data_IF_777736245769
#
_entry.id   IF_777736245769
#
_cell.length_a   1.000
_cell.length_b   1.000
_cell.length_c   1.000
_cell.angle_alpha   90.00
_cell.angle_beta   90.00
_cell.angle_gamma   90.00
#
_symmetry.space_group_name_H-M   'P 1'
#
loop_
_entity.id
_entity.type
_entity.pdbx_description
1 polymer ?
#
# COMPACT_ATOMS: atom_id res chain seq x y z
N UNK A 1 -24.91 -31.45 38.27
CA UNK A 1 -25.22 -32.86 38.66
C UNK A 1 -23.25 -33.50 38.77
N UNK A 2 -23.12 -33.41 40.23
CA UNK A 2 -22.00 -33.78 40.96
C UNK A 2 -21.83 -35.29 40.25
N UNK A 3 -20.25 -35.61 39.98
CA UNK A 3 -19.58 -37.32 40.25
C UNK A 3 -18.36 -36.63 39.64
N UNK A 4 -17.22 -36.76 40.27
CA UNK A 4 -16.49 -37.43 41.33
C UNK A 4 -15.65 -38.74 41.35
N UNK A 5 -14.47 -38.28 41.38
CA UNK A 5 -13.54 -39.75 42.01
C UNK A 5 -13.40 -41.11 41.77
N UNK A 6 -12.25 -41.55 41.00
CA UNK A 6 -11.30 -42.48 41.63
C UNK A 6 -10.18 -42.78 41.20
N UNK A 7 -9.09 -42.66 42.40
CA UNK A 7 -7.97 -43.31 42.40
C UNK A 7 -7.45 -44.69 42.62
N UNK A 8 -6.28 -45.30 42.27
CA UNK A 8 -5.73 -46.32 42.99
C UNK A 8 -5.13 -46.80 42.31
N UNK A 9 -3.76 -47.56 42.44
CA UNK A 9 -2.78 -47.12 43.51
C UNK A 9 -1.70 -48.67 43.25
N UNK A 10 -0.18 -48.23 43.29
CA UNK A 10 0.83 -49.03 43.76
C UNK A 10 0.54 -51.03 43.11
N UNK A 11 2.29 -50.90 43.18
CA UNK A 11 3.39 -52.06 43.74
C UNK A 11 4.44 -52.39 42.48
N UNK A 12 5.50 -52.06 42.76
CA UNK A 12 6.33 -52.26 43.79
C UNK A 12 6.83 -54.16 43.57
N UNK A 13 8.36 -54.12 42.69
CA UNK A 13 9.12 -55.05 43.56
C UNK A 13 10.44 -55.37 42.50
N UNK A 14 11.49 -55.28 43.12
CA UNK A 14 12.64 -56.16 43.21
C UNK A 14 13.62 -57.08 42.03
N UNK A 15 14.39 -56.64 41.98
CA UNK A 15 15.33 -57.17 42.63
C UNK A 15 16.78 -57.78 41.69
N UNK A 16 17.96 -57.48 41.72
CA UNK A 16 19.21 -58.38 41.73
C UNK A 16 20.24 -58.44 40.21
N UNK A 17 21.17 -57.94 40.88
CA UNK A 17 22.42 -58.14 39.78
C UNK A 17 22.70 -59.11 40.23
N UNK A 18 23.82 -60.31 39.50
CA UNK A 18 24.96 -59.49 39.66
C UNK A 18 26.34 -59.98 38.58
N UNK A 19 27.17 -59.18 38.50
CA UNK A 19 28.55 -59.68 38.27
C UNK A 19 29.08 -60.41 37.07
N UNK A 20 29.76 -59.94 36.29
CA UNK A 20 31.53 -60.87 35.25
C UNK A 20 31.90 -60.26 34.28
N UNK A 21 32.95 -60.12 33.75
CA UNK A 21 33.74 -60.33 33.22
C UNK A 21 34.05 -59.23 32.02
N UNK A 22 35.50 -59.13 31.96
CA UNK A 22 36.02 -57.69 31.21
C UNK A 22 36.59 -58.73 29.62
N UNK A 23 36.42 -58.15 28.95
CA UNK A 23 37.79 -58.41 27.52
C UNK A 23 37.65 -56.95 27.18
N UNK A 24 39.11 -56.77 26.67
CA UNK A 24 39.59 -55.57 26.13
C UNK A 24 39.15 -55.77 24.98
N UNK A 25 38.46 -54.95 23.78
CA UNK A 25 38.95 -55.23 22.26
C UNK A 25 39.25 -53.46 21.89
N UNK A 26 40.20 -53.63 21.33
CA UNK A 26 40.69 -52.43 20.05
C UNK A 26 39.21 -51.77 19.74
N UNK A 27 39.03 -50.55 19.58
CA UNK A 27 38.38 -49.59 18.78
C UNK A 27 39.16 -48.89 17.72
N UNK A 28 39.79 -49.68 16.35
CA UNK A 28 40.04 -48.53 15.16
C UNK A 28 38.45 -47.44 15.07
N UNK A 29 39.46 -46.28 15.28
CA UNK A 29 38.40 -45.02 15.19
C UNK A 29 38.95 -44.88 13.71
N UNK A 30 38.00 -45.20 12.91
CA UNK A 30 37.49 -44.23 11.61
C UNK A 30 37.03 -43.23 11.23
N UNK A 31 38.29 -42.47 11.16
CA UNK A 31 37.89 -40.60 11.35
C UNK A 31 36.80 -40.90 10.10
N UNK A 32 35.31 -40.66 10.02
CA UNK A 32 34.68 -40.31 8.86
C UNK A 32 34.85 -38.65 8.66
N UNK A 33 35.47 -37.80 7.97
CA UNK A 33 35.41 -36.79 7.87
C UNK A 33 34.06 -36.18 6.43
N UNK A 34 33.58 -36.19 7.56
CA UNK A 34 32.30 -35.97 6.88
C UNK A 34 32.83 -34.60 6.06
N UNK A 35 32.54 -34.18 4.86
CA UNK A 35 32.40 -32.93 3.96
C UNK A 35 31.05 -32.79 4.33
N UNK A 36 30.79 -31.63 5.19
CA UNK A 36 29.43 -30.87 5.28
C UNK A 36 29.56 -30.28 4.24
N UNK A 37 28.91 -30.66 2.95
CA UNK A 37 28.47 -29.40 2.07
C UNK A 37 27.69 -28.16 2.57
N UNK A 38 28.01 -27.24 2.94
CA UNK A 38 26.71 -25.79 3.65
C UNK A 38 26.87 -25.52 2.01
N UNK A 39 25.89 -26.12 1.51
CA UNK A 39 24.79 -25.28 0.45
C UNK A 39 24.20 -24.33 1.40
N UNK A 40 24.91 -23.21 1.29
CA UNK A 40 24.49 -21.84 1.35
C UNK A 40 23.24 -21.98 1.18
N UNK A 41 22.02 -22.07 1.97
CA UNK A 41 20.96 -22.08 2.36
C UNK A 41 20.49 -20.43 2.20
N UNK A 42 20.74 -19.64 0.98
CA UNK A 42 20.20 -18.34 1.43
C UNK A 42 18.85 -17.86 2.10
N UNK A 43 19.02 -17.78 3.16
CA UNK A 43 17.65 -17.02 3.96
C UNK A 43 16.54 -16.33 3.07
N UNK A 44 15.63 -16.90 2.85
CA UNK A 44 14.38 -16.25 2.05
C UNK A 44 14.18 -14.88 2.48
N UNK A 45 14.48 -13.80 3.63
CA UNK A 45 14.82 -12.46 3.48
C UNK A 45 15.84 -12.06 3.34
N UNK A 46 16.89 -13.04 2.40
CA UNK A 46 18.08 -12.27 2.42
C UNK A 46 17.43 -12.38 0.38
N UNK A 47 17.23 -13.33 -0.14
CA UNK A 47 16.54 -13.30 -1.20
C UNK A 47 15.38 -12.46 -1.80
N UNK A 48 14.69 -11.96 -0.54
CA UNK A 48 13.95 -11.43 -0.74
C UNK A 48 14.38 -9.17 -0.48
N UNK A 49 15.59 -9.34 -0.47
CA UNK A 49 15.97 -8.21 -0.11
C UNK A 49 16.77 -7.98 -1.10
N UNK A 50 17.06 -8.73 -2.05
CA UNK A 50 18.34 -8.06 -3.35
C UNK A 50 17.39 -8.37 -4.42
N UNK A 51 15.86 -8.89 -4.25
CA UNK A 51 14.59 -8.25 -5.49
C UNK A 51 14.76 -6.76 -5.40
N UNK A 52 14.60 -6.15 -4.37
CA UNK A 52 14.49 -4.99 -4.40
C UNK A 52 15.70 -3.68 -4.05
N UNK A 53 16.43 -4.14 -4.25
CA UNK A 53 17.00 -3.85 -4.46
C UNK A 53 18.24 -3.94 -5.59
N UNK A 54 18.76 -2.37 -6.34
CA UNK A 54 18.96 -2.09 -7.31
C UNK A 54 20.30 -0.90 -7.44
N UNK A 55 21.21 -0.73 -8.02
CA UNK A 55 22.38 -0.34 -8.04
C UNK A 55 21.97 1.35 -8.95
N UNK A 56 22.17 2.62 -8.33
CA UNK A 56 21.72 3.56 -8.43
C UNK A 56 22.41 4.12 -10.11
N UNK A 57 23.48 3.58 -10.30
CA UNK A 57 24.38 3.90 -11.36
C UNK A 57 23.46 2.99 -12.91
N UNK A 58 22.79 1.99 -12.47
CA UNK A 58 22.17 0.86 -13.12
C UNK A 58 20.43 2.12 -13.79
N UNK A 59 19.98 2.49 -12.64
CA UNK A 59 18.68 2.71 -13.04
C UNK A 59 18.71 4.10 -14.06
N UNK A 60 19.66 4.49 -14.40
CA UNK A 60 20.39 5.52 -15.50
C UNK A 60 19.63 4.94 -16.76
N UNK A 61 19.35 3.99 -17.15
CA UNK A 61 19.71 3.44 -17.86
C UNK A 61 18.24 2.64 -18.59
N UNK A 62 17.25 3.25 -17.82
CA UNK A 62 15.61 2.93 -17.56
C UNK A 62 14.81 3.86 -17.74
N UNK A 63 13.71 3.63 -18.86
CA UNK A 63 13.13 4.68 -18.76
C UNK A 63 11.63 4.62 -18.03
N UNK A 64 10.85 5.85 -17.38
CA UNK A 64 10.10 5.51 -16.52
C UNK A 64 8.78 4.51 -17.06
N UNK A 65 8.83 3.76 -15.60
CA UNK A 65 7.66 2.56 -16.02
C UNK A 65 7.92 1.55 -16.45
N UNK A 66 10.03 1.47 -16.80
CA UNK A 66 10.75 0.38 -17.36
C UNK A 66 10.70 -0.59 -16.48
N UNK A 67 9.88 -2.03 -16.53
CA UNK A 67 10.58 -2.89 -15.81
C UNK A 67 11.75 -3.16 -15.72
N UNK A 68 12.37 -3.47 -14.73
CA UNK A 68 13.69 -3.61 -14.14
C UNK A 68 13.56 -5.52 -14.09
N UNK A 69 12.81 -5.84 -13.70
CA UNK A 69 12.95 -7.31 -13.35
C UNK A 69 11.49 -7.46 -12.54
N UNK A 70 11.14 -8.87 -12.81
CA UNK A 70 9.74 -9.68 -12.49
C UNK A 70 10.13 -11.09 -11.40
N UNK A 71 9.07 -11.19 -10.41
CA UNK A 71 9.69 -12.59 -9.95
C UNK A 71 7.74 -13.10 -9.80
N UNK A 72 7.71 -14.48 -10.10
CA UNK A 72 5.97 -15.27 -9.92
C UNK A 72 6.00 -15.23 -8.32
N UNK A 73 4.99 -15.00 -7.51
CA UNK A 73 4.12 -14.86 -6.29
C UNK A 73 3.04 -16.24 -6.38
N UNK A 74 3.27 -16.70 -5.29
CA UNK A 74 2.55 -17.79 -4.77
C UNK A 74 1.12 -17.20 -4.40
N UNK A 75 0.00 -18.02 -4.50
CA UNK A 75 -1.08 -17.71 -3.62
C UNK A 75 -2.15 -16.34 -3.94
N UNK A 76 -1.95 -16.18 -5.88
CA UNK A 76 -2.95 -15.41 -6.85
C UNK A 76 -4.38 -15.73 -6.49
N UNK A 77 -4.66 -15.30 -6.85
CA UNK A 77 -6.75 -15.81 -6.95
C UNK A 77 -6.43 -16.68 -8.09
N UNK A 78 -7.56 -17.78 -7.84
CA UNK A 78 -7.81 -18.90 -8.64
C UNK A 78 -8.10 -17.98 -9.59
N UNK A 79 -7.59 -18.61 -11.43
CA UNK A 79 -7.83 -18.13 -12.60
C UNK A 79 -6.54 -17.27 -12.62
N UNK A 80 -5.81 -16.78 -12.22
CA UNK A 80 -5.26 -15.60 -12.44
C UNK A 80 -3.53 -16.21 -11.73
N UNK A 81 -2.68 -15.43 -12.73
CA UNK A 81 -0.86 -15.94 -11.76
C UNK A 81 -0.80 -14.13 -11.39
N UNK A 82 0.35 -14.24 -10.38
CA UNK A 82 0.84 -13.22 -9.55
C UNK A 82 2.35 -12.85 -9.79
N UNK A 83 2.48 -11.54 -10.14
CA UNK A 83 4.16 -11.63 -10.48
C UNK A 83 5.00 -9.93 -9.11
N UNK A 84 5.55 -10.22 -8.21
CA UNK A 84 6.17 -8.95 -7.78
C UNK A 84 6.96 -8.62 -8.85
N UNK A 85 7.39 -6.98 -9.11
CA UNK A 85 7.66 -5.93 -9.89
C UNK A 85 8.48 -5.29 -9.19
N UNK A 86 9.81 -5.42 -9.58
CA UNK A 86 10.62 -3.92 -9.73
C UNK A 86 10.80 -2.93 -11.12
N UNK A 87 10.82 -1.88 -11.13
CA UNK A 87 10.30 -0.58 -12.02
C UNK A 87 11.08 0.62 -11.91
N UNK A 88 11.41 1.19 -12.74
CA UNK A 88 12.06 2.52 -12.62
C UNK A 88 10.91 3.26 -12.08
N UNK A 89 10.83 4.33 -11.87
CA UNK A 89 10.22 5.64 -11.85
C UNK A 89 11.17 6.84 -11.27
N UNK A 90 10.35 8.11 -11.17
CA UNK A 90 11.12 9.11 -11.02
C UNK A 90 10.55 10.20 -9.61
N UNK A 91 11.95 10.54 -8.85
CA UNK A 91 11.72 10.81 -8.00
C UNK A 91 11.45 12.23 -7.68
N UNK A 92 11.42 13.22 -6.61
CA UNK A 92 10.93 14.26 -6.38
C UNK A 92 11.24 15.22 -7.07
N UNK A 93 12.74 15.46 -7.25
CA UNK A 93 13.93 16.21 -7.86
C UNK A 93 14.23 15.77 -9.36
N UNK A 94 13.51 14.51 -9.50
CA UNK A 94 13.92 14.05 -11.09
C UNK A 94 14.02 12.96 -11.21
N UNK A 95 14.71 12.62 -9.74
CA UNK A 95 15.66 11.41 -10.02
C UNK A 95 15.70 10.36 -10.31
N UNK A 96 16.42 9.45 -11.36
CA UNK A 96 15.76 8.39 -11.59
C UNK A 96 15.86 7.07 -9.95
N UNK A 97 15.06 6.42 -9.89
CA UNK A 97 14.19 5.73 -8.58
C UNK A 97 14.01 4.51 -8.67
N UNK A 98 14.02 3.29 -7.86
CA UNK A 98 13.64 2.52 -8.11
C UNK A 98 12.09 2.15 -7.02
N UNK A 99 10.98 1.27 -7.92
CA UNK A 99 9.96 1.38 -6.70
C UNK A 99 9.37 -0.31 -7.08
N UNK A 100 9.13 -1.05 -6.32
CA UNK A 100 8.32 -2.38 -6.15
C UNK A 100 7.11 -2.10 -6.32
N UNK A 101 5.61 -3.49 -6.66
CA UNK A 101 5.29 -3.98 -6.94
C UNK A 101 4.47 -4.84 -7.23
N UNK A 102 2.88 -5.20 -7.33
CA UNK A 102 2.67 -6.74 -7.89
C UNK A 102 1.97 -6.29 -9.54
N UNK A 103 1.73 -7.67 -10.16
CA UNK A 103 1.24 -7.43 -11.27
C UNK A 103 0.75 -8.54 -11.20
N UNK A 104 -0.93 -8.50 -11.57
CA UNK A 104 -2.19 -9.88 -11.07
C UNK A 104 -2.78 -9.94 -12.55
N UNK A 105 -2.51 -11.12 -13.24
CA UNK A 105 -2.87 -11.09 -14.58
C UNK A 105 -3.92 -12.50 -14.74
N UNK A 106 -5.33 -12.29 -15.36
CA UNK A 106 -5.75 -13.04 -15.31
C UNK A 106 -5.61 -13.88 -16.65
N UNK A 107 -6.02 -15.41 -16.42
CA UNK A 107 -5.72 -16.77 -17.25
C UNK A 107 -6.41 -16.16 -18.73
N UNK A 108 -6.32 -16.56 -19.95
CA UNK A 108 -6.65 -16.64 -20.97
C UNK A 108 -5.95 -15.44 -21.99
N UNK A 109 -5.79 -15.50 -23.31
CA UNK A 109 -5.77 -14.44 -24.02
C UNK A 109 -6.05 -13.06 -23.94
N UNK A 110 -4.77 -11.97 -24.20
CA UNK A 110 -5.77 -10.43 -24.27
C UNK A 110 -6.47 -10.31 -25.07
N UNK A 111 -7.63 -9.54 -24.60
CA UNK A 111 -8.31 -8.57 -26.48
C UNK A 111 -8.07 -8.45 -27.48
N UNK A 112 -8.38 -8.16 -28.45
CA UNK A 112 -7.88 -6.69 -29.50
C UNK A 112 -7.99 -5.80 -28.53
N UNK A 113 -6.37 -5.11 -29.18
CA UNK A 113 -6.16 -3.22 -28.72
C UNK A 113 -5.51 -4.06 -26.97
N UNK A 114 -5.24 -5.31 -26.82
CA UNK A 114 -4.84 -5.47 -25.80
C UNK A 114 -5.62 -5.64 -24.15
N UNK A 115 -5.18 -6.16 -22.74
CA UNK A 115 -5.59 -6.32 -21.79
C UNK A 115 -5.74 -4.52 -21.20
N UNK A 116 -6.83 -4.45 -21.03
CA UNK A 116 -7.29 -3.05 -19.67
C UNK A 116 -6.45 -3.33 -18.60
N UNK A 117 -5.85 -2.07 -18.08
CA UNK A 117 -5.38 -2.13 -16.88
C UNK A 117 -5.86 -1.76 -15.78
N UNK A 118 -6.08 -2.07 -14.72
CA UNK A 118 -6.49 -1.45 -13.33
C UNK A 118 -5.21 -1.43 -12.28
N UNK A 119 -5.24 0.27 -12.36
CA UNK A 119 -3.63 0.56 -11.28
C UNK A 119 -4.41 0.23 -9.82
N UNK A 120 -4.27 -0.39 -8.69
CA UNK A 120 -4.67 -0.46 -7.44
C UNK A 120 -3.56 0.53 -6.89
N UNK A 121 -4.05 1.88 -6.03
CA UNK A 121 -3.18 2.40 -5.14
C UNK A 121 -4.06 1.99 -3.55
N UNK A 122 -2.96 1.31 -2.80
CA UNK A 122 -3.36 0.73 -1.51
C UNK A 122 -3.34 2.33 -0.36
N UNK A 123 -3.80 1.66 0.10
CA UNK A 123 -4.33 2.54 1.80
C UNK A 123 -2.91 2.62 2.82
N UNK A 124 -2.99 3.53 3.63
CA UNK A 124 -1.98 3.63 4.64
C UNK A 124 -1.80 2.15 5.11
N UNK A 125 -0.38 1.44 4.93
CA UNK A 125 0.72 0.22 5.42
C UNK A 125 1.56 0.94 6.53
N UNK A 126 1.50 1.80 6.63
CA UNK A 126 3.60 2.51 7.06
C UNK A 126 4.05 3.11 6.28
N UNK A 127 5.04 3.90 7.19
CA UNK A 127 5.95 4.14 6.31
C UNK A 127 7.61 3.72 6.34
N UNK A 128 7.46 2.98 7.07
CA UNK A 128 8.90 1.80 6.70
C UNK A 128 9.19 1.11 5.24
N UNK A 129 10.13 0.85 4.99
CA UNK A 129 10.53 0.14 3.75
C UNK A 129 10.10 -1.39 4.07
N UNK A 130 9.57 -2.13 5.50
CA UNK A 130 9.13 -3.26 5.72
C UNK A 130 8.28 -3.52 4.85
N UNK A 131 7.14 -2.16 4.95
CA UNK A 131 5.86 -2.06 5.03
C UNK A 131 5.17 -2.34 3.36
N UNK A 132 5.83 -2.18 2.54
CA UNK A 132 5.61 -2.60 1.11
C UNK A 132 4.38 -4.00 1.27
N UNK A 133 2.92 -3.73 0.37
CA UNK A 133 2.25 -4.22 0.50
C UNK A 133 2.71 -5.91 -0.49
N UNK A 134 3.85 -5.52 -0.90
CA UNK A 134 3.90 -6.73 -1.95
C UNK A 134 4.87 -8.08 -1.09
N UNK A 135 5.23 -7.22 0.39
CA UNK A 135 5.82 -8.22 1.36
C UNK A 135 4.87 -8.32 2.33
N UNK A 136 3.49 -8.34 1.94
CA UNK A 136 2.53 -8.52 3.08
C UNK A 136 1.71 -10.37 2.95
N UNK A 137 1.86 -10.54 3.55
CA UNK A 137 1.02 -11.83 3.31
C UNK A 137 -0.39 -11.94 3.05
N UNK A 138 -1.25 -10.81 3.27
CA UNK A 138 -2.60 -10.82 3.14
C UNK A 138 -2.26 -9.81 1.85
N UNK A 139 -1.49 -9.43 1.05
CA UNK A 139 -2.00 -8.20 -0.18
C UNK A 139 -2.99 -8.90 -1.16
N UNK A 140 -2.91 -9.96 -1.39
CA UNK A 140 -4.35 -10.24 -2.35
C UNK A 140 -5.74 -9.86 -1.88
N UNK A 141 -5.81 -10.54 -0.36
CA UNK A 141 -7.21 -9.88 0.13
C UNK A 141 -7.23 -8.28 0.72
N UNK A 142 -6.10 -7.44 0.71
CA UNK A 142 -6.11 -5.61 0.77
C UNK A 142 -6.59 -5.15 -0.84
N UNK A 143 -6.32 -5.48 -1.67
CA UNK A 143 -6.47 -4.96 -2.98
C UNK A 143 -8.30 -5.29 -3.18
N UNK A 144 -8.81 -4.52 -2.91
CA UNK A 144 -10.42 -4.39 -3.11
C UNK A 144 -10.77 -4.14 -4.58
N UNK A 145 -11.90 -5.49 -4.30
CA UNK A 145 -12.42 -6.04 -5.79
C UNK A 145 -11.32 -6.89 -6.69
N UNK A 146 -10.24 -7.05 -6.13
CA UNK A 146 -9.64 -8.10 -6.93
C UNK A 146 -10.23 -9.20 -7.81
N UNK A 147 -10.75 -10.04 -6.87
CA UNK A 147 -11.70 -10.94 -7.99
C UNK A 147 -12.38 -10.35 -9.07
N UNK A 148 -13.27 -9.39 -8.94
CA UNK A 148 -14.04 -8.74 -9.54
C UNK A 148 -13.29 -7.97 -10.70
N UNK A 149 -12.23 -7.60 -10.70
CA UNK A 149 -11.26 -7.03 -11.83
C UNK A 149 -10.90 -7.87 -13.02
N UNK A 150 -10.35 -9.08 -11.55
CA UNK A 150 -9.88 -10.08 -12.52
C UNK A 150 -11.20 -10.88 -13.67
N UNK A 151 -12.20 -11.32 -12.95
CA UNK A 151 -13.40 -11.14 -13.50
C UNK A 151 -13.85 -10.56 -14.98
N UNK A 152 -13.15 -9.48 -14.87
CA UNK A 152 -13.53 -8.47 -16.22
C UNK A 152 -12.16 -8.72 -16.84
N UNK A 153 -11.48 -9.41 -16.89
CA UNK A 153 -10.38 -9.13 -17.74
C UNK A 153 -9.43 -8.84 -17.76
N UNK A 154 -9.52 -7.57 -16.97
CA UNK A 154 -8.22 -7.03 -16.15
C UNK A 154 -7.15 -7.32 -15.74
N UNK A 155 -5.73 -6.54 -16.20
CA UNK A 155 -4.94 -6.76 -15.14
C UNK A 155 -4.95 -5.56 -14.64
N UNK A 156 -4.30 -6.14 -13.36
CA UNK A 156 -3.90 -5.37 -11.68
C UNK A 156 -2.61 -5.18 -11.75
N UNK A 157 -1.99 -3.53 -11.77
CA UNK A 157 -1.11 -3.38 -11.53
C UNK A 157 -1.10 -2.76 -9.96
N UNK A 158 -0.62 -3.19 -9.02
CA UNK A 158 -0.27 -2.71 -7.42
C UNK A 158 0.97 -1.99 -6.92
N UNK A 159 0.92 -0.99 -7.03
CA UNK A 159 2.43 -0.09 -6.40
C UNK A 159 2.46 -0.53 -4.89
N UNK A 160 3.99 -0.75 -4.89
CA UNK A 160 4.12 -0.29 -3.43
C UNK A 160 4.81 1.12 -2.75
N UNK A 161 4.48 1.98 -4.14
CA UNK A 161 4.90 3.39 -3.58
C UNK A 161 6.66 3.43 -3.28
N UNK A 162 6.99 4.58 -3.61
CA UNK A 162 8.85 4.74 -3.68
C UNK A 162 9.06 4.64 -2.20
N UNK A 163 9.96 3.98 -1.59
CA UNK A 163 10.50 4.05 0.18
C UNK A 163 9.99 2.55 0.85
N UNK A 164 8.58 2.47 -0.02
CA UNK A 164 8.49 0.54 0.56
C UNK A 164 8.73 -0.57 -0.27
N UNK A 165 9.61 -1.49 0.38
CA UNK A 165 10.04 -2.44 -0.25
C UNK A 165 11.68 -2.53 -0.96
N UNK A 166 12.10 -1.09 -1.46
CA UNK A 166 13.11 -0.29 -1.72
C UNK A 166 13.57 0.54 -1.23
N UNK A 167 14.64 1.34 -1.19
CA UNK A 167 15.78 2.21 -0.66
C UNK A 167 15.08 3.50 -0.13
N UNK A 168 15.46 4.36 0.54
CA UNK A 168 15.28 5.59 0.87
C UNK A 168 13.83 5.69 1.63
N UNK A 169 13.44 7.05 2.15
CA UNK A 169 12.18 7.37 3.06
C UNK A 169 11.17 7.27 1.85
N UNK A 170 9.77 6.73 2.31
CA UNK A 170 8.71 6.89 1.69
C UNK A 170 8.06 8.02 1.78
N UNK A 171 7.78 8.87 0.74
CA UNK A 171 7.08 10.06 0.42
C UNK A 171 5.79 9.70 1.09
N UNK A 172 5.17 9.68 2.28
CA UNK A 172 3.87 9.34 2.14
C UNK A 172 2.92 10.85 2.39
N UNK A 173 1.92 10.29 1.85
CA UNK A 173 0.72 11.55 1.39
C UNK A 173 2.08 12.57 0.33
N UNK A 174 2.67 12.41 -0.61
CA UNK A 174 3.19 12.82 -1.14
C UNK A 174 2.69 12.82 -2.81
N UNK A 175 1.49 13.51 -3.02
CA UNK A 175 0.68 13.38 -4.20
C UNK A 175 1.39 13.07 -5.78
N UNK A 176 2.44 13.76 -5.88
CA UNK A 176 2.82 13.51 -7.13
C UNK A 176 3.79 12.38 -7.36
N UNK A 177 4.78 11.82 -5.78
CA UNK A 177 5.10 10.78 -5.69
C UNK A 177 4.80 9.37 -6.31
N UNK A 178 3.21 9.69 -5.51
CA UNK A 178 2.69 8.55 -5.24
C UNK A 178 1.64 8.17 -6.87
N UNK A 179 1.42 9.63 -7.57
CA UNK A 179 0.69 9.40 -8.15
C UNK A 179 2.05 9.07 -9.85
N UNK A 180 2.82 9.69 -10.01
CA UNK A 180 4.15 8.77 -10.56
C UNK A 180 4.49 7.25 -10.40
N UNK A 181 4.22 6.52 -8.99
CA UNK A 181 4.43 5.25 -9.31
C UNK A 181 2.98 4.91 -9.74
N UNK A 182 1.87 5.15 -9.12
CA UNK A 182 1.03 4.87 -9.85
C UNK A 182 0.79 4.66 -11.43
N UNK A 183 1.10 5.40 -12.07
CA UNK A 183 1.24 5.80 -13.75
C UNK A 183 2.25 4.80 -13.98
N UNK A 184 3.50 4.44 -13.47
CA UNK A 184 4.74 3.80 -13.97
C UNK A 184 4.51 2.21 -13.49
N UNK A 185 3.70 2.09 -12.41
CA UNK A 185 3.04 1.02 -12.18
C UNK A 185 2.21 -0.03 -13.35
N UNK A 186 1.19 1.07 -14.36
CA UNK A 186 0.54 0.91 -15.69
C UNK A 186 1.65 0.66 -16.48
N UNK A 187 2.80 1.21 -16.84
CA UNK A 187 3.85 0.95 -17.98
C UNK A 187 4.66 0.01 -17.67
N UNK A 188 4.70 -0.67 -16.79
CA UNK A 188 5.38 -1.61 -15.70
C UNK A 188 4.33 -2.83 -16.88
N UNK A 189 3.51 -2.70 -15.83
CA UNK A 189 2.40 -3.77 -16.51
C UNK A 189 2.09 -3.97 -17.67
N UNK A 190 1.80 -2.77 -18.63
CA UNK A 190 1.67 -2.85 -20.23
C UNK A 190 2.71 -3.37 -20.64
N UNK A 191 4.30 -3.36 -20.63
CA UNK A 191 5.70 -4.16 -21.20
C UNK A 191 5.84 -5.26 -20.64
N UNK A 192 5.35 -5.62 -19.69
CA UNK A 192 5.80 -6.59 -19.06
C UNK A 192 5.08 -8.47 -19.77
N UNK A 193 6.19 -9.21 -20.17
CA UNK A 193 5.53 -10.20 -21.11
C UNK A 193 4.80 -11.17 -20.04
N UNK A 194 3.58 -11.66 -20.92
CA UNK A 194 2.38 -12.18 -20.91
C UNK A 194 1.25 -11.68 -19.69
N UNK A 195 1.49 -10.66 -20.03
CA UNK A 195 0.16 -9.57 -19.31
C UNK A 195 -0.39 -9.40 -20.28
N UNK A 196 0.45 -8.45 -21.90
CA UNK A 196 -0.85 -8.56 -23.20
C UNK A 196 -1.07 -6.78 -22.74
N UNK A 197 -0.85 -6.10 -22.33
CA UNK A 197 -1.27 -5.28 -21.78
C UNK A 197 -1.45 -4.01 -22.75
N UNK A 198 -2.48 -3.48 -23.00
CA UNK A 198 -2.95 -2.32 -23.92
C UNK A 198 -2.47 -1.03 -23.11
N UNK A 199 -2.89 0.45 -23.66
CA UNK A 199 -3.05 1.48 -23.54
C UNK A 199 -3.81 2.27 -22.91
N UNK A 200 -5.34 1.69 -22.44
CA UNK A 200 -6.68 2.07 -21.74
C UNK A 200 -6.14 1.88 -20.11
N UNK A 201 -5.96 2.32 -19.48
CA UNK A 201 -5.80 2.00 -17.97
C UNK A 201 -7.21 2.47 -17.21
N UNK A 202 -7.58 2.28 -16.02
CA UNK A 202 -8.41 3.36 -14.97
C UNK A 202 -7.37 3.05 -13.86
N UNK A 203 -7.35 3.68 -12.78
CA UNK A 203 -7.29 4.03 -11.12
C UNK A 203 -7.95 3.62 -10.54
N UNK A 204 -7.89 3.17 -9.45
CA UNK A 204 -9.18 2.97 -8.20
C UNK A 204 -7.80 2.51 -7.09
N UNK A 205 -8.14 3.45 -6.17
CA UNK A 205 -7.53 3.76 -5.01
C UNK A 205 -8.48 3.95 -3.48
N UNK A 206 -8.02 3.56 -1.95
CA UNK A 206 -8.41 4.27 -0.67
C UNK A 206 -7.68 4.58 -0.14
N UNK A 207 -8.30 5.95 0.42
CA UNK A 207 -7.34 6.73 1.44
C UNK A 207 -6.40 7.46 0.95
N UNK A 208 -5.00 6.96 1.18
CA UNK A 208 -3.85 7.82 0.63
C UNK A 208 -4.07 6.89 -0.64
N UNK A 209 -4.25 5.83 -0.71
CA UNK A 209 -4.33 5.49 -2.41
C UNK A 209 -5.22 6.32 -2.99
N UNK A 210 -6.43 6.96 -2.56
CA UNK A 210 -7.54 7.63 -3.33
C UNK A 210 -7.17 8.91 -3.45
N UNK A 211 -5.98 9.61 -2.31
CA UNK A 211 -5.12 10.74 -2.89
C UNK A 211 -4.60 10.44 -3.94
N UNK A 212 -3.53 9.12 -4.29
CA UNK A 212 -2.40 8.94 -5.26
C UNK A 212 -3.33 8.77 -6.38
N UNK A 213 -4.65 8.24 -6.53
CA UNK A 213 -5.12 7.81 -7.93
C UNK A 213 -5.66 9.73 -8.20
N UNK A 214 -5.78 10.36 -7.60
CA UNK A 214 -6.04 11.71 -8.10
C UNK A 214 -5.14 12.44 -8.90
N UNK A 215 -3.85 11.83 -7.75
CA UNK A 215 -2.51 12.72 -8.66
C UNK A 215 -2.35 12.46 -9.56
N UNK A 216 -2.68 10.72 -9.97
CA UNK A 216 -2.33 10.34 -10.96
C UNK A 216 -3.17 10.40 -12.17
N UNK A 217 -4.16 10.93 -11.64
CA UNK A 217 -5.32 11.96 -13.16
C UNK A 217 -4.75 12.97 -13.33
N UNK A 218 -4.12 13.86 -12.53
CA UNK A 218 -4.03 14.99 -12.53
C UNK A 218 -2.29 15.31 -13.65
N UNK A 219 -1.39 13.85 -13.45
CA UNK A 219 -0.17 13.81 -13.94
C UNK A 219 -0.57 13.16 -15.45
N UNK A 220 -1.11 12.19 -15.41
CA UNK A 220 -1.42 11.68 -16.62
C UNK A 220 -0.81 11.93 -18.19
N UNK A 221 -1.56 13.40 -18.50
CA UNK A 221 -1.78 13.66 -19.61
C UNK A 221 0.19 14.42 -20.46
N UNK A 222 0.79 14.41 -18.95
CA UNK A 222 2.30 15.30 -19.61
C UNK A 222 3.43 13.61 -19.01
N UNK A 223 2.68 13.21 -17.99
CA UNK A 223 3.31 12.54 -17.28
C UNK A 223 3.72 11.07 -18.17
N UNK A 224 2.35 10.55 -18.62
CA UNK A 224 2.15 9.08 -19.62
C UNK A 224 1.52 9.65 -20.67
N UNK A 225 1.67 10.59 -22.02
CA UNK A 225 0.43 10.45 -22.10
C UNK A 225 0.49 9.68 -23.35
N UNK A 226 1.21 8.49 -23.47
CA UNK A 226 1.54 7.38 -24.43
C UNK A 226 -0.03 6.28 -23.84
N UNK A 227 -0.06 6.73 -22.35
CA UNK A 227 -1.05 5.49 -22.29
C UNK A 227 -2.62 6.71 -22.40
N UNK A 228 -3.90 6.01 -22.16
CA UNK A 228 -5.12 6.20 -22.51
C UNK A 228 -5.96 5.97 -21.04
N UNK A 229 -5.69 6.75 -20.06
CA UNK A 229 -6.51 6.63 -18.55
C UNK A 229 -8.25 7.21 -18.88
N UNK A 230 -9.15 6.43 -18.55
CA UNK A 230 -10.29 5.99 -18.99
C UNK A 230 -10.99 6.78 -17.85
N UNK A 231 -10.91 6.75 -16.17
CA UNK A 231 -11.26 7.39 -15.22
C UNK A 231 -10.69 6.72 -13.87
N UNK A 232 -10.87 7.52 -13.32
CA UNK A 232 -10.30 7.87 -11.75
C UNK A 232 -11.44 7.59 -10.85
N UNK A 233 -11.02 6.69 -9.95
CA UNK A 233 -12.25 5.85 -8.87
C UNK A 233 -11.36 5.69 -7.73
N UNK A 234 -12.08 6.89 -6.31
CA UNK A 234 -10.80 6.90 -5.40
C UNK A 234 -12.81 6.83 -4.02
N UNK A 235 -12.34 5.51 -3.02
CA UNK A 235 -13.40 5.66 -2.00
C UNK A 235 -12.22 6.47 -0.78
N UNK A 236 -12.69 7.28 0.13
CA UNK A 236 -12.73 7.97 1.08
C UNK A 236 -11.19 8.93 0.83
N UNK A 237 -11.21 9.42 -0.34
CA UNK A 237 -9.73 10.01 -0.67
C UNK A 237 -9.24 10.56 0.30
N UNK A 238 -7.70 10.88 0.41
CA UNK A 238 -7.19 12.37 1.32
C UNK A 238 -6.96 13.19 0.78
N UNK A 239 -8.34 13.70 0.32
CA UNK A 239 -8.38 15.45 -0.05
C UNK A 239 -8.11 16.50 1.32
N UNK A 240 -7.92 17.96 0.59
CA UNK A 240 -7.94 18.91 1.71
C UNK A 240 -7.14 18.30 2.88
N UNK A 241 -5.71 18.28 2.83
CA UNK A 241 -4.91 17.56 3.74
C UNK A 241 -5.06 18.71 4.64
N UNK A 242 -5.05 19.93 4.95
CA UNK A 242 -4.82 20.95 5.96
C UNK A 242 -6.22 20.73 6.64
N UNK A 243 -7.40 20.60 6.17
CA UNK A 243 -8.68 20.51 7.32
C UNK A 243 -8.72 19.27 7.48
N UNK A 244 -8.18 17.98 7.08
CA UNK A 244 -7.91 16.52 7.36
C UNK A 244 -7.03 17.02 8.41
N UNK A 245 -5.56 17.77 8.74
CA UNK A 245 -5.02 17.10 9.60
C UNK A 245 -5.84 18.04 10.64
N UNK A 246 -6.39 18.88 10.74
CA UNK A 246 -6.56 19.81 12.07
C UNK A 246 -8.21 19.64 12.46
N UNK A 247 -9.15 18.62 11.81
CA UNK A 247 -10.23 17.95 12.47
C UNK A 247 -10.08 16.60 13.15
N UNK A 248 -9.06 15.67 12.66
CA UNK A 248 -8.39 14.70 13.05
C UNK A 248 -7.49 14.58 13.95
N UNK A 249 -6.52 15.45 14.52
CA UNK A 249 -6.25 16.41 16.05
C UNK A 249 -6.92 15.95 17.16
N UNK A 250 -6.27 14.93 17.64
CA UNK A 250 -6.75 14.54 19.44
C UNK A 250 -7.28 13.20 19.36
N UNK A 251 -7.71 12.45 18.05
CA UNK A 251 -8.64 11.28 17.77
C UNK A 251 -6.72 10.13 17.43
N UNK A 252 -7.20 9.16 17.92
CA UNK A 252 -5.60 8.12 17.68
C UNK A 252 -5.60 7.81 16.44
N UNK A 253 -6.53 7.58 15.46
CA UNK A 253 -5.76 7.61 13.89
C UNK A 253 -5.39 8.68 13.27
N UNK A 254 -5.97 10.16 13.74
CA UNK A 254 -5.35 11.49 13.22
C UNK A 254 -4.26 11.56 13.89
N UNK A 255 -3.93 11.13 14.77
CA UNK A 255 -2.46 11.96 15.33
C UNK A 255 -1.28 10.50 14.88
N UNK A 256 -1.57 9.28 14.30
CA UNK A 256 -0.96 8.32 13.92
C UNK A 256 -0.14 8.43 12.73
N UNK A 257 -1.45 9.27 11.88
CA UNK A 257 -1.30 9.81 10.23
C UNK A 257 -0.75 11.24 10.14
N UNK A 258 -0.98 12.08 11.21
CA UNK A 258 0.21 13.20 11.22
C UNK A 258 1.29 12.93 11.90
N UNK A 259 2.00 11.96 12.90
CA UNK A 259 2.84 11.52 13.24
C UNK A 259 3.96 10.88 12.39
N UNK A 260 3.30 10.08 11.50
CA UNK A 260 3.60 9.48 9.76
C UNK A 260 3.91 10.38 8.77
N UNK A 261 3.45 11.22 8.84
CA UNK A 261 3.24 12.69 7.88
C UNK A 261 4.85 13.40 8.32
N UNK A 262 4.45 13.97 9.56
CA UNK A 262 5.65 14.60 10.29
C UNK A 262 7.01 13.92 9.96
N UNK A 263 7.26 12.54 10.38
CA UNK A 263 8.24 11.88 9.90
C UNK A 263 8.88 11.43 9.05
N UNK A 264 7.70 11.52 7.49
CA UNK A 264 8.21 11.02 6.27
C UNK A 264 8.61 12.81 6.01
N UNK A 265 7.88 13.90 6.09
CA UNK A 265 8.18 15.28 5.62
C UNK A 265 9.57 15.35 5.56
N UNK A 266 10.20 15.59 7.48
CA UNK A 266 11.08 15.92 7.96
C UNK A 266 12.53 14.76 7.03
N UNK A 267 12.21 13.65 6.51
CA UNK A 267 13.61 13.20 5.66
C UNK A 267 13.02 13.36 4.24
N UNK A 268 11.67 13.54 3.40
CA UNK A 268 11.96 13.88 2.20
C UNK A 268 11.92 15.17 1.76
N UNK A 269 11.21 16.49 2.89
CA UNK A 269 11.15 17.51 2.30
C UNK A 269 12.58 18.49 3.00
N UNK A 270 13.45 17.47 4.05
CA UNK A 270 13.87 18.37 5.04
C UNK A 270 13.09 19.48 6.12
N UNK A 271 11.44 19.11 6.23
CA UNK A 271 11.01 19.97 6.99
C UNK A 271 11.19 19.76 8.49
N UNK A 272 11.12 20.72 9.22
CA UNK A 272 11.25 21.54 9.99
C UNK A 272 10.14 20.52 11.46
N UNK A 273 10.37 18.81 11.67
CA UNK A 273 9.89 18.57 12.44
C UNK A 273 9.75 18.91 13.80
N UNK A 274 11.34 19.14 14.38
CA UNK A 274 10.99 19.85 16.00
C UNK A 274 10.40 21.17 15.94
N UNK A 275 10.39 21.61 14.93
CA UNK A 275 9.35 22.76 14.99
C UNK A 275 8.25 22.90 16.03
N UNK A 276 7.56 21.37 15.61
CA UNK A 276 6.21 21.70 16.08
C UNK A 276 6.25 20.33 16.57
N UNK A 277 6.67 19.24 16.58
CA UNK A 277 6.80 17.93 18.01
C UNK A 277 7.56 18.54 18.98
N UNK A 278 7.28 18.17 20.61
CA UNK A 278 8.68 17.90 21.40
C UNK A 278 9.38 17.07 20.77
N UNK A 279 10.83 17.05 21.72
CA UNK A 279 11.50 16.70 21.59
C UNK A 279 11.01 15.05 22.35
N UNK A 280 10.11 14.68 23.22
CA UNK A 280 10.41 13.52 23.85
C UNK A 280 9.37 13.04 23.12
N UNK A 281 8.18 13.85 22.37
CA UNK A 281 7.76 12.47 21.51
C UNK A 281 8.54 11.96 20.10
N UNK A 282 9.71 12.31 19.60
CA UNK A 282 10.36 11.88 18.82
C UNK A 282 10.62 10.54 19.26
N UNK A 283 11.26 9.41 20.05
CA UNK A 283 10.92 8.05 20.28
C UNK A 283 9.70 7.59 20.13
N UNK A 284 8.37 7.84 20.18
CA UNK A 284 7.21 7.29 20.17
C UNK A 284 6.82 7.54 18.72
N UNK A 285 7.05 8.67 17.76
CA UNK A 285 7.09 8.48 16.25
C UNK A 285 7.66 8.08 15.07
N UNK A 286 9.30 7.70 15.69
CA UNK A 286 10.47 6.85 15.32
C UNK A 286 9.79 4.92 15.69
N UNK A 287 9.42 5.15 16.57
CA UNK A 287 9.38 3.63 16.82
C UNK A 287 7.40 3.39 15.95
N UNK A 288 6.56 4.37 15.87
CA UNK A 288 5.51 4.29 15.09
C UNK A 288 5.95 4.29 13.70
N UNK A 289 6.35 4.88 13.22
CA UNK A 289 6.89 4.65 11.73
C UNK A 289 7.67 3.46 11.25
N UNK A 290 8.45 2.74 12.27
CA UNK A 290 8.77 1.28 12.50
C UNK A 290 7.96 0.35 12.01
N UNK A 291 6.77 0.85 12.45
CA UNK A 291 5.62 -0.37 12.43
C UNK A 291 4.35 -0.29 11.39
N UNK A 292 4.55 -1.39 10.80
CA UNK A 292 3.10 -1.66 9.65
C UNK A 292 2.04 -1.89 10.23
N UNK A 293 0.98 -1.70 8.73
CA UNK A 293 -0.68 -2.00 8.96
C UNK A 293 -1.08 -2.60 8.50
N UNK A 294 -0.74 -4.45 8.90
CA UNK A 294 -1.38 -4.88 7.76
C UNK A 294 -2.76 -5.56 7.93
N UNK A 295 -3.18 -5.77 9.18
CA UNK A 295 -4.32 -6.01 9.77
C UNK A 295 -5.30 -5.48 10.61
N UNK A 296 -6.31 -5.53 10.70
CA UNK A 296 -7.23 -4.58 11.50
C UNK A 296 -6.72 -4.60 13.33
N UNK A 297 -5.96 -6.01 13.58
CA UNK A 297 -5.50 -6.07 14.88
C UNK A 297 -4.04 -5.70 15.34
N UNK A 298 -3.64 -4.88 14.36
CA UNK A 298 -2.21 -4.12 14.28
C UNK A 298 -2.16 -2.66 14.72
N UNK A 299 -3.45 -2.28 14.97
CA UNK A 299 -4.18 -1.33 15.73
C UNK A 299 -3.59 -1.94 17.08
N UNK A 300 -3.83 -3.03 17.38
CA UNK A 300 -3.55 -3.04 18.90
C UNK A 300 -1.83 -2.93 19.87
N UNK A 301 -1.47 -3.36 18.44
CA UNK A 301 0.15 -3.01 18.50
C UNK A 301 0.74 -2.07 18.52
N UNK A 302 0.24 -1.20 17.89
CA UNK A 302 0.41 0.65 17.86
C UNK A 302 -0.34 1.20 19.43
N UNK A 303 -0.51 0.58 19.94
CA UNK A 303 -1.36 1.15 21.46
C UNK A 303 -0.15 1.43 22.06
N UNK A 304 1.17 1.59 22.27
CA UNK A 304 1.89 2.20 22.75
C UNK A 304 2.25 3.35 22.62
N UNK A 305 3.04 3.32 21.24
CA UNK A 305 3.37 5.00 20.66
C UNK A 305 2.02 5.74 20.65
N UNK A 306 1.06 5.08 19.85
CA UNK A 306 -0.35 5.61 20.03
C UNK A 306 -0.72 6.58 21.64
N UNK A 307 -0.94 5.96 22.31
CA UNK A 307 -1.07 6.19 23.78
C UNK A 307 -0.14 7.75 24.05
N UNK A 308 1.10 7.77 23.87
CA UNK A 308 2.08 8.64 24.15
C UNK A 308 1.53 9.71 22.60
N UNK A 309 1.10 9.88 21.99
CA UNK A 309 0.89 10.95 20.92
C UNK A 309 -0.30 11.19 21.36
N UNK A 310 -1.37 10.32 22.00
CA UNK A 310 -2.43 11.15 22.50
C UNK A 310 -2.66 12.04 23.32
N UNK A 311 -1.40 12.31 23.86
CA UNK A 311 -1.03 13.12 25.39
C UNK A 311 -0.73 14.24 25.42
N UNK A 312 0.05 14.21 24.34
CA UNK A 312 0.53 15.78 23.96
C UNK A 312 2.11 15.84 22.94
N UNK A 313 1.82 15.41 21.43
CA UNK A 313 2.80 15.29 21.01
C UNK A 313 3.48 16.77 20.50
N UNK A 314 2.15 17.60 20.01
CA UNK A 314 2.76 18.40 19.33
C UNK A 314 2.64 19.68 19.74
N UNK A 315 4.07 20.73 19.92
CA UNK A 315 3.87 22.14 20.59
C UNK A 315 2.78 22.88 19.94
N UNK A 316 2.48 22.83 18.57
CA UNK A 316 2.15 23.79 17.89
C UNK A 316 0.89 23.08 17.04
N UNK A 317 -0.36 23.31 17.98
CA UNK A 317 -1.68 22.47 17.33
C UNK A 317 -2.62 22.99 15.76
N UNK A 318 -1.83 24.09 15.77
CA UNK A 318 -2.46 24.74 14.44
C UNK A 318 -1.08 24.95 13.48
N UNK A 319 -0.50 23.70 13.42
CA UNK A 319 1.10 23.44 12.29
C UNK A 319 0.61 23.59 11.22
N UNK A 320 -0.48 23.01 10.44
CA UNK A 320 -0.90 23.00 9.23
C UNK A 320 -0.97 24.46 8.49
N UNK A 321 -0.92 25.62 9.46
CA UNK A 321 -0.76 26.98 8.85
C UNK A 321 0.48 27.82 9.26
N UNK A 322 1.63 26.84 9.82
CA UNK A 322 2.92 27.06 9.98
C UNK A 322 3.71 26.95 8.65
N UNK A 323 4.66 27.92 8.20
CA UNK A 323 5.71 27.61 7.27
C UNK A 323 6.62 26.59 7.92
N UNK A 324 6.99 25.61 6.90
CA UNK A 324 7.09 25.07 5.58
C UNK A 324 5.68 24.19 5.68
N UNK A 325 5.26 24.26 6.50
CA UNK A 325 3.77 22.82 6.89
C UNK A 325 2.59 23.44 5.62
N UNK A 326 2.22 24.68 6.16
CA UNK A 326 1.36 24.90 5.18
C UNK A 326 0.99 25.03 3.93
N UNK A 327 2.47 25.53 3.00
CA UNK A 327 2.95 25.29 1.85
C UNK A 327 2.50 23.90 1.36
N UNK A 328 3.56 22.89 2.04
CA UNK A 328 3.79 21.46 1.86
C UNK A 328 2.34 20.93 1.89
N UNK A 329 1.39 20.95 2.39
CA UNK A 329 -0.17 20.50 3.07
C UNK A 329 -0.61 20.84 1.48
N UNK A 330 -0.46 22.17 1.11
CA UNK A 330 -1.56 22.85 -0.45
C UNK A 330 -0.64 21.90 -1.27
N UNK A 331 0.20 21.71 -1.99
CA UNK A 331 0.72 21.26 -2.43
C UNK A 331 1.19 19.82 -2.46
N UNK A 332 0.59 19.70 -1.49
CA UNK A 332 0.19 17.83 -1.88
C UNK A 332 -1.73 17.61 -1.51
N UNK A 333 -2.09 18.36 -2.01
CA UNK A 333 -3.71 18.43 -1.82
C UNK A 333 -4.30 18.48 -3.08
N UNK A 334 -5.00 17.33 -3.35
CA UNK A 334 -5.31 17.45 -5.11
C UNK A 334 -5.88 18.45 -5.23
N UNK A 335 -5.81 18.96 -6.72
CA UNK A 335 -6.50 19.93 -7.28
C UNK A 335 -7.77 19.19 -8.06
N UNK A 336 -8.79 20.06 -8.43
CA UNK A 336 -9.42 19.82 -9.04
C UNK A 336 -9.12 19.15 -10.56
N UNK A 337 -9.73 17.71 -10.75
CA UNK A 337 -9.01 17.19 -12.39
C UNK A 337 -10.05 18.00 -13.39
N UNK A 338 -9.42 17.76 -14.34
CA UNK A 338 -9.73 17.98 -16.08
C UNK A 338 -11.41 17.74 -16.03
N UNK A 339 -12.19 18.75 -16.77
CA UNK A 339 -13.57 17.94 -17.10
C UNK A 339 -13.50 16.32 -18.10
N UNK A 340 -12.28 16.34 -18.88
CA UNK A 340 -12.29 15.33 -19.52
C UNK A 340 -11.92 14.23 -18.92
N UNK A 341 -11.90 14.26 -17.29
CA UNK A 341 -11.59 12.81 -16.58
C UNK A 341 -12.62 13.15 -15.86
N UNK A 342 -12.94 11.50 -16.14
CA UNK A 342 -14.48 10.58 -15.06
C UNK A 342 -13.90 10.68 -14.06
N UNK A 343 -14.88 10.79 -13.28
CA UNK A 343 -14.45 10.61 -11.60
C UNK A 343 -15.51 9.44 -10.77
N UNK A 344 -14.79 8.29 -10.16
CA UNK A 344 -15.86 8.19 -9.06
C UNK A 344 -15.29 8.57 -7.92
N UNK A 345 -16.17 8.70 -6.78
CA UNK A 345 -15.94 8.90 -5.39
C UNK A 345 -16.69 8.10 -4.79
N UNK A 346 -16.44 7.57 -3.96
CA UNK A 346 -17.11 7.04 -2.70
C UNK A 346 -16.59 6.99 -1.05
N UNK A 347 -17.25 7.61 -0.57
CA UNK A 347 -17.50 7.98 0.87
C UNK A 347 -18.78 7.54 1.90
N UNK A 348 -17.73 7.01 2.97
CA UNK A 348 -18.72 6.80 4.22
C UNK A 348 -19.34 7.04 5.16
N UNK A 349 -20.52 7.44 5.34
CA UNK A 349 -21.30 8.36 6.35
C UNK A 349 -20.79 8.66 7.71
N UNK A 350 -19.84 7.23 8.45
CA UNK A 350 -19.35 7.16 9.32
C UNK A 350 -17.82 6.89 9.60
N UNK A 351 -17.21 7.68 8.52
CA UNK A 351 -16.00 7.65 8.45
C UNK A 351 -15.31 8.81 9.59
N UNK A 352 -14.78 8.22 10.46
CA UNK A 352 -13.93 9.23 11.46
C UNK A 352 -12.73 9.14 10.95
N UNK A 353 -12.04 8.94 10.06
CA UNK A 353 -10.73 9.19 9.47
C UNK A 353 -10.30 10.53 8.16
N UNK A 354 -11.29 10.29 7.28
CA UNK A 354 -11.08 11.22 6.03
C UNK A 354 -12.95 11.18 6.29
N UNK A 355 -13.07 12.77 6.87
CA UNK A 355 -14.18 13.04 7.39
C UNK A 355 -15.22 12.98 6.04
N UNK A 356 -16.57 12.84 6.12
CA UNK A 356 -17.48 12.59 5.15
C UNK A 356 -17.15 14.71 4.47
N UNK A 357 -17.17 15.57 5.24
CA UNK A 357 -17.20 16.65 4.94
C UNK A 357 -15.97 17.07 4.02
N UNK A 358 -14.80 16.67 4.56
CA UNK A 358 -13.41 16.49 3.91
C UNK A 358 -14.17 16.09 2.00
N UNK A 359 -14.16 15.12 1.63
CA UNK A 359 -14.95 14.00 0.57
C UNK A 359 -16.12 15.34 0.04
N UNK A 360 -16.89 15.89 0.71
CA UNK A 360 -17.88 16.81 0.34
C UNK A 360 -17.39 18.07 -0.62
N UNK A 361 -16.67 18.51 0.07
CA UNK A 361 -15.34 19.66 -0.54
C UNK A 361 -15.11 20.11 -1.63
N UNK A 362 -14.17 18.68 -1.66
CA UNK A 362 -13.62 18.16 -2.70
C UNK A 362 -14.37 17.98 -3.65
N UNK A 363 -15.72 16.99 -3.73
CA UNK A 363 -16.51 16.81 -4.42
C UNK A 363 -17.52 18.06 -5.20
N UNK A 364 -17.64 19.30 -4.32
CA UNK A 364 -18.11 20.31 -4.54
C UNK A 364 -16.97 21.82 -5.62
N UNK A 365 -16.11 21.06 -5.28
CA UNK A 365 -14.74 21.74 -6.26
C UNK A 365 -14.88 21.26 -8.02
N UNK A 366 -14.74 19.53 -7.62
CA UNK A 366 -14.84 18.70 -9.08
C UNK A 366 -16.31 19.73 -9.76
N UNK A 367 -17.32 19.40 -8.90
CA UNK A 367 -18.31 20.15 -9.78
C UNK A 367 -18.40 21.76 -10.13
N UNK A 368 -17.95 22.13 -9.20
CA UNK A 368 -17.46 23.69 -9.83
C UNK A 368 -16.54 23.86 -11.34
N UNK A 369 -15.71 23.21 -11.52
CA UNK A 369 -15.23 23.01 -12.49
C UNK A 369 -15.81 22.46 -14.00
N UNK A 370 -16.65 21.29 -13.49
CA UNK A 370 -17.98 20.79 -14.45
C UNK A 370 -17.23 19.53 -14.79
N UNK A 371 -16.29 19.07 -14.09
CA UNK A 371 -16.12 17.41 -13.82
C UNK A 371 -17.21 16.80 -13.68
N UNK A 372 -17.20 15.52 -14.78
CA UNK A 372 -18.02 14.44 -14.67
C UNK A 372 -18.21 13.36 -13.32
N UNK A 373 -18.51 13.79 -12.23
CA UNK A 373 -18.19 12.71 -11.35
C UNK A 373 -19.59 12.02 -10.96
N UNK A 374 -19.34 10.39 -10.66
CA UNK A 374 -20.55 9.79 -9.72
C UNK A 374 -19.98 9.84 -8.41
N UNK A 375 -20.97 10.34 -7.86
CA UNK A 375 -20.44 10.25 -6.27
C UNK A 375 -21.73 9.04 -5.18
N UNK A 376 -21.18 8.17 -4.18
CA UNK A 376 -21.21 7.38 -3.95
C UNK A 376 -21.12 7.32 -2.30
N UNK A 377 -22.27 7.52 -1.45
CA UNK A 377 -21.99 7.53 -0.21
C UNK A 377 -22.57 6.03 0.58
N UNK A 378 -22.19 5.70 1.69
CA UNK A 378 -21.92 5.10 1.82
C UNK A 378 -23.07 4.63 2.95
N UNK A 379 -23.68 4.57 3.56
CA UNK A 379 -24.33 5.06 4.83
C UNK A 379 -24.05 3.91 5.96
N UNK A 380 -23.60 4.99 7.25
CA UNK A 380 -23.17 4.05 8.23
C UNK A 380 -21.50 3.07 7.91
N UNK A 381 -21.25 3.49 6.89
CA UNK A 381 -20.02 3.03 6.66
C UNK A 381 -18.88 3.62 6.90
N UNK A 382 -17.86 2.96 8.14
CA UNK A 382 -16.48 3.73 8.11
C UNK A 382 -15.37 3.38 7.18
N UNK A 383 -14.10 4.37 7.59
CA UNK A 383 -13.33 4.55 6.98
C UNK A 383 -12.84 2.98 6.14
N UNK A 384 -12.39 2.04 7.20
CA UNK A 384 -11.93 0.52 6.92
C UNK A 384 -12.49 0.19 5.79
N UNK A 385 -13.80 -0.10 5.62
CA UNK A 385 -14.67 -0.66 4.85
C UNK A 385 -15.30 0.37 3.44
N UNK A 386 -14.96 1.62 3.42
CA UNK A 386 -15.37 2.49 2.22
C UNK A 386 -14.76 1.89 0.75
N UNK A 387 -13.63 1.47 0.73
CA UNK A 387 -13.25 0.92 -0.66
C UNK A 387 -13.98 -0.75 -0.50
N UNK A 388 -13.82 -1.80 0.07
CA UNK A 388 -14.80 -2.62 -0.05
C UNK A 388 -15.84 -2.77 -0.34
N UNK A 389 -16.53 -1.98 0.47
CA UNK A 389 -18.49 -1.62 0.14
C UNK A 389 -18.28 -1.19 -1.09
N UNK A 390 -17.67 -0.25 -1.73
CA UNK A 390 -18.22 0.89 -3.27
C UNK A 390 -17.57 -0.04 -4.35
N UNK A 391 -16.42 -1.72 -3.97
CA UNK A 391 -15.46 -2.10 -5.26
C UNK A 391 -16.45 -2.42 -5.94
N UNK A 392 -17.55 -2.87 -5.99
CA UNK A 392 -18.28 -3.48 -7.23
C UNK A 392 -19.26 -2.28 -7.92
N UNK A 393 -19.23 -1.93 -7.66
CA UNK A 393 -19.86 -0.53 -8.11
C UNK A 393 -18.46 0.21 -8.72
N UNK A 394 -17.66 0.44 -8.51
CA UNK A 394 -16.58 1.13 -8.61
C UNK A 394 -16.00 0.50 -9.89
N UNK A 395 -15.94 -0.95 -10.07
CA UNK A 395 -16.03 -1.99 -11.08
C UNK A 395 -16.65 -1.76 -12.39
N UNK A 396 -17.94 -1.67 -11.83
CA UNK A 396 -18.97 -1.95 -13.09
C UNK A 396 -18.45 -0.14 -13.42
N UNK A 397 -18.71 0.83 -12.59
CA UNK A 397 -18.23 2.25 -13.73
C UNK A 397 -17.03 2.13 -14.20
N UNK A 398 -15.85 1.48 -14.03
CA UNK A 398 -14.99 1.38 -14.94
C UNK A 398 -15.05 0.67 -15.80
N UNK A 399 -15.69 -0.67 -16.23
CA UNK A 399 -16.16 -1.38 -17.16
C UNK A 399 -16.67 -0.07 -18.33
N UNK A 400 -18.10 0.45 -17.60
CA UNK A 400 -18.28 1.53 -19.03
C UNK A 400 -17.51 2.44 -19.28
N UNK A 401 -16.41 3.01 -18.38
CA UNK A 401 -15.48 3.97 -18.76
C UNK A 401 -14.69 2.66 -19.75
N UNK A 402 -14.08 1.63 -19.57
CA UNK A 402 -13.23 1.07 -20.68
C UNK A 402 -14.19 0.89 -21.99
N UNK A 403 -15.39 0.36 -21.55
CA UNK A 403 -16.48 0.77 -22.74
C UNK A 403 -16.63 1.58 -23.97
N UNK A 404 -16.16 2.88 -23.07
CA UNK A 404 -16.48 4.34 -23.95
C UNK A 404 -17.95 5.02 -23.85
N UNK A 405 -18.30 4.45 -22.82
CA UNK A 405 -19.58 4.97 -22.20
C UNK A 405 -19.64 6.12 -21.64
N UNK A 406 -20.63 7.27 -21.86
CA UNK A 406 -20.63 8.56 -21.23
C UNK A 406 -20.59 8.52 -19.80
N UNK A 407 -20.01 9.39 -19.60
CA UNK A 407 -19.40 9.44 -18.06
C UNK A 407 -20.78 10.20 -17.03
N UNK A 408 -21.49 9.09 -16.17
CA UNK A 408 -22.76 9.91 -15.65
C UNK A 408 -22.05 11.11 -14.48
N UNK A 409 -23.11 12.16 -13.84
CA UNK A 409 -22.66 12.63 -13.29
C UNK A 409 -23.72 13.10 -12.10
N UNK A 410 -23.15 12.82 -10.94
CA UNK A 410 -24.47 13.13 -10.00
C UNK A 410 -24.31 14.65 -9.23
N UNK A 411 -23.66 15.29 -9.98
CA UNK A 411 -23.22 16.70 -9.59
C UNK A 411 -24.52 17.60 -9.36
N UNK A 412 -25.25 18.25 -7.68
CA UNK A 412 -26.14 19.09 -7.66
C UNK A 412 -27.40 17.99 -7.16
N UNK A 413 -26.93 16.79 -6.90
CA UNK A 413 -28.14 16.16 -6.09
C UNK A 413 -27.39 15.80 -4.84
N UNK A 414 -25.81 16.02 -4.48
CA UNK A 414 -25.76 15.71 -3.00
C UNK A 414 -25.87 16.94 -1.97
#
# INVERSE_FOLDING_TARGET
>A
MKFSFSRADRASAHGARPVGGGRLLLAIVASFTAATLAAASISPARAQTDFYTIASSELGYYSNGALIRSQPMWGAPDGAAAYRILYRSEGLSGEPIAVSGVVIVPDGSPPPGGRPIVAWAHPTTGVARACAPSLARVLFQSIQGLRGMLAQGYAVAATDYPGLGTPGPHPYLVGVSEGRAVLDSVRAARTMPGVGGGRAFAVWGHSQGGQAVLFAGLLAKEYAPELRLVGVAAAAPATELRSLFNLDLGTPGGNNITAMTLWSWSRVYDAPMLQVVTPEAVPAIDELAAMCIERFFDVFRRRGPSRMLARSFLKEKDFANLPPWRALLTNNTPAALSPSIPIFLAQGTKDNIVVPSVTRNYLAKLCAVGSPVTMVWLPGVSHLFAARDSADAAIAWMADRFAGAPAPSNCGQN
#
